data_IF_862281826158
#
_entry.id   IF_862281826158
#
_cell.length_a   1.000
_cell.length_b   1.000
_cell.length_c   1.000
_cell.angle_alpha   90.00
_cell.angle_beta   90.00
_cell.angle_gamma   90.00
#
_symmetry.space_group_name_H-M   'P 1'
#
loop_
_entity.id
_entity.type
_entity.pdbx_description
1 polymer ?
#
# COMPACT_ATOMS: atom_id res chain seq x y z
N UNK A 1 41.66 -16.78 -0.91
CA UNK A 1 40.28 -15.90 -1.30
C UNK A 1 40.41 -14.72 -2.27
N UNK A 2 38.84 -15.29 -2.81
CA UNK A 2 38.66 -14.43 -4.32
C UNK A 2 37.87 -12.78 -3.64
N UNK A 3 38.52 -12.26 -3.76
CA UNK A 3 38.27 -10.53 -3.29
C UNK A 3 36.87 -10.61 -4.58
N UNK A 4 35.66 -10.32 -4.38
CA UNK A 4 34.72 -10.13 -4.64
C UNK A 4 35.14 -8.83 -5.07
N UNK A 5 35.53 -7.63 -6.06
CA UNK A 5 35.56 -6.68 -6.46
C UNK A 5 33.93 -6.40 -6.96
N UNK A 6 33.28 -5.50 -5.61
CA UNK A 6 31.76 -5.30 -5.74
C UNK A 6 31.98 -3.99 -6.99
N UNK A 7 31.95 -4.14 -7.94
CA UNK A 7 31.08 -3.00 -8.89
C UNK A 7 30.24 -2.11 -8.81
N UNK A 8 30.78 -0.79 -8.81
CA UNK A 8 29.77 0.28 -8.53
C UNK A 8 28.30 0.20 -8.97
N UNK A 9 28.33 -0.49 -10.42
CA UNK A 9 27.09 -0.98 -10.77
C UNK A 9 26.51 -1.89 -9.98
N UNK A 10 27.31 -2.96 -9.41
CA UNK A 10 26.30 -4.12 -8.69
C UNK A 10 25.73 -3.33 -7.05
N UNK A 11 26.96 -2.28 -6.46
CA UNK A 11 26.24 -1.76 -5.51
C UNK A 11 24.91 -0.49 -5.59
N UNK A 12 25.02 0.20 -6.98
CA UNK A 12 23.76 0.92 -7.20
C UNK A 12 22.59 -0.14 -7.40
N UNK A 13 22.56 -1.45 -7.99
CA UNK A 13 21.55 -2.05 -8.11
C UNK A 13 20.73 -3.32 -7.13
N UNK A 14 22.18 -3.31 -5.89
CA UNK A 14 21.87 -3.57 -5.04
C UNK A 14 21.20 -2.72 -3.77
N UNK A 15 21.48 -1.85 -4.08
CA UNK A 15 20.93 -0.26 -3.08
C UNK A 15 19.42 -0.13 -3.48
N UNK A 16 19.34 -0.23 -4.97
CA UNK A 16 18.21 -0.02 -5.67
C UNK A 16 16.93 -1.07 -5.24
N UNK A 17 17.41 -2.60 -5.41
CA UNK A 17 16.43 -3.40 -4.65
C UNK A 17 16.55 -2.98 -3.54
N UNK A 18 17.01 -2.76 -2.40
CA UNK A 18 16.95 -2.81 -1.11
C UNK A 18 16.38 -2.25 -0.69
N UNK A 19 16.13 -0.98 -1.30
CA UNK A 19 14.99 0.12 -1.61
C UNK A 19 13.82 0.02 -2.10
N UNK A 20 13.32 -0.73 -2.73
CA UNK A 20 12.21 -1.45 -3.68
C UNK A 20 11.48 -2.12 -2.04
N UNK A 21 12.55 -2.82 -1.44
CA UNK A 21 11.99 -4.25 -0.55
C UNK A 21 11.65 -3.74 0.21
N UNK A 22 12.56 -2.49 0.97
CA UNK A 22 12.15 -1.52 2.61
C UNK A 22 11.04 -0.66 1.92
N UNK A 23 10.71 -0.32 1.14
CA UNK A 23 9.36 0.34 0.80
C UNK A 23 8.11 -0.13 0.60
N UNK A 24 8.05 -1.47 -0.40
CA UNK A 24 6.95 -2.18 -0.36
C UNK A 24 6.69 -3.30 1.27
N UNK A 25 7.88 -3.12 1.66
CA UNK A 25 7.81 -3.76 3.24
C UNK A 25 6.96 -3.07 4.72
N UNK A 26 7.50 -1.15 4.88
CA UNK A 26 6.99 -0.21 5.13
C UNK A 26 5.11 0.09 4.70
N UNK A 27 5.28 0.00 3.22
CA UNK A 27 4.14 0.06 2.80
C UNK A 27 2.81 -1.00 3.20
N UNK A 28 3.18 -2.50 3.43
CA UNK A 28 2.87 -3.72 3.93
C UNK A 28 2.12 -3.58 5.31
N UNK A 29 3.01 -3.12 5.83
CA UNK A 29 3.04 -2.63 7.44
C UNK A 29 1.82 -1.44 7.87
N UNK A 30 2.26 -0.54 6.92
CA UNK A 30 1.48 0.77 6.88
C UNK A 30 -0.15 0.29 6.57
N UNK A 31 0.02 -0.48 5.47
CA UNK A 31 -2.02 -1.25 4.92
C UNK A 31 -2.29 -2.17 6.09
N UNK A 32 -1.47 -2.84 6.96
CA UNK A 32 -2.08 -3.50 8.05
C UNK A 32 -2.44 -2.41 9.20
N UNK A 33 -1.72 -1.61 9.13
CA UNK A 33 -2.23 -0.70 10.68
C UNK A 33 -3.55 -0.30 10.10
N UNK A 34 -3.93 0.30 8.71
CA UNK A 34 -5.15 0.94 8.20
C UNK A 34 -6.02 0.27 8.09
N UNK A 35 -5.77 -1.22 7.62
CA UNK A 35 -7.09 -1.92 7.47
C UNK A 35 -7.27 -2.76 8.69
N UNK A 36 -6.47 -3.14 9.68
CA UNK A 36 -6.74 -3.51 11.04
C UNK A 36 -7.25 -2.63 11.68
N UNK A 37 -7.03 -1.19 12.18
CA UNK A 37 -8.23 -0.31 12.72
C UNK A 37 -9.68 -0.48 12.34
N UNK A 38 -10.05 -1.10 10.98
CA UNK A 38 -11.16 -1.13 10.89
C UNK A 38 -12.05 0.23 10.45
N UNK A 39 -11.30 1.53 10.96
CA UNK A 39 -11.76 2.74 9.54
C UNK A 39 -11.89 3.22 9.02
N UNK A 40 -12.75 3.78 8.13
CA UNK A 40 -12.13 4.57 6.84
C UNK A 40 -11.17 5.16 6.31
N UNK A 41 -10.30 4.93 5.29
CA UNK A 41 -9.10 5.83 5.41
C UNK A 41 -8.91 5.84 4.10
N UNK A 42 -7.93 6.94 3.51
CA UNK A 42 -7.70 7.34 2.37
C UNK A 42 -5.94 7.10 1.99
N UNK A 43 -6.06 6.90 0.54
CA UNK A 43 -4.53 7.12 0.48
C UNK A 43 -4.03 8.77 0.57
N UNK A 44 -4.15 9.39 1.07
CA UNK A 44 -3.78 10.32 1.70
C UNK A 44 -3.05 10.12 3.27
N UNK A 45 -4.19 9.19 3.76
CA UNK A 45 -3.60 8.83 4.85
C UNK A 45 -2.82 7.84 5.31
N UNK A 46 -2.48 6.92 4.10
CA UNK A 46 -1.00 6.37 3.91
C UNK A 46 -0.15 6.91 3.68
N UNK A 47 -0.58 7.69 2.82
CA UNK A 47 0.86 8.89 2.46
C UNK A 47 1.45 9.49 3.49
N UNK A 48 0.50 9.94 4.69
CA UNK A 48 1.14 10.12 5.71
C UNK A 48 1.65 8.83 6.65
N UNK A 49 1.37 7.87 6.64
CA UNK A 49 1.86 6.89 7.86
C UNK A 49 3.37 6.46 7.03
N UNK A 50 3.65 6.35 4.94
CA UNK A 50 4.57 6.22 4.46
C UNK A 50 5.53 7.60 4.51
N UNK A 51 5.45 8.68 5.18
CA UNK A 51 5.74 9.67 5.17
C UNK A 51 7.32 9.67 5.31
N UNK A 52 7.98 9.18 6.25
CA UNK A 52 9.11 8.69 6.95
C UNK A 52 9.78 7.47 5.76
N UNK A 53 8.92 6.58 4.65
CA UNK A 53 9.51 5.45 4.00
C UNK A 53 10.03 6.76 2.76
N UNK A 54 11.06 5.20 2.16
CA UNK A 54 11.88 5.73 1.19
C UNK A 54 10.64 6.03 0.02
N UNK A 55 10.94 6.89 -1.00
CA UNK A 55 10.21 7.45 -2.27
C UNK A 55 9.56 6.25 -2.95
N UNK A 56 8.57 5.84 -3.49
CA UNK A 56 8.39 5.05 -4.07
C UNK A 56 8.77 5.62 -6.22
N UNK A 57 9.72 4.43 -6.40
CA UNK A 57 10.24 3.90 -7.59
C UNK A 57 9.71 5.27 -8.55
N UNK A 58 8.39 4.83 -8.65
CA UNK A 58 7.23 5.69 -9.69
C UNK A 58 6.32 6.17 -8.67
N UNK A 59 5.63 6.97 -9.23
CA UNK A 59 4.54 7.70 -8.52
C UNK A 59 3.04 7.32 -9.16
N UNK A 60 2.96 6.12 -9.77
CA UNK A 60 1.96 5.17 -10.16
C UNK A 60 2.04 3.60 -8.90
N UNK A 61 3.31 3.55 -8.43
CA UNK A 61 3.11 2.56 -7.07
C UNK A 61 2.11 2.49 -6.24
N UNK A 62 1.73 3.41 -5.85
CA UNK A 62 0.85 3.40 -5.05
C UNK A 62 -0.52 3.11 -5.30
N UNK A 63 -1.00 3.30 -6.43
CA UNK A 63 -2.69 2.75 -6.72
C UNK A 63 -2.05 1.22 -7.18
N UNK A 64 -1.22 1.24 -7.89
CA UNK A 64 -1.16 -0.27 -8.33
C UNK A 64 -0.64 -0.87 -6.52
N UNK A 65 -0.78 -0.33 -5.59
CA UNK A 65 0.00 -1.54 -4.59
C UNK A 65 -1.76 -1.61 -3.65
N UNK A 66 -2.72 -0.52 -3.98
CA UNK A 66 -4.02 -0.48 -3.61
C UNK A 66 -4.73 -1.43 -3.92
N UNK A 67 -4.50 -1.55 -5.33
CA UNK A 67 -5.56 -2.88 -6.09
C UNK A 67 -4.64 -3.76 -6.07
N UNK A 68 -3.15 -4.53 -5.52
CA UNK A 68 -3.18 -5.58 -5.11
C UNK A 68 -3.71 -5.96 -3.65
N UNK A 69 -3.62 -4.84 -2.87
CA UNK A 69 -4.11 -5.17 -1.25
C UNK A 69 -5.98 -5.40 -1.42
N UNK A 70 -6.28 -4.89 -2.40
CA UNK A 70 -8.07 -5.30 -2.81
C UNK A 70 -7.91 -6.65 -3.42
N UNK A 71 -7.34 -7.00 -4.61
CA UNK A 71 -7.28 -8.38 -5.08
C UNK A 71 -7.26 -9.19 -4.16
N UNK A 72 -5.67 -9.40 -3.10
CA UNK A 72 -5.41 -9.98 -1.55
C UNK A 72 -7.08 -9.68 -0.43
N UNK A 73 -7.87 -9.43 -0.88
CA UNK A 73 -8.84 -9.31 0.16
C UNK A 73 -8.56 -8.47 1.49
N UNK A 74 -7.36 -7.83 1.57
CA UNK A 74 -7.09 -7.48 2.53
C UNK A 74 -7.31 -5.74 2.77
N UNK A 75 -8.50 -4.86 2.17
CA UNK A 75 -9.09 -4.17 1.72
C UNK A 75 -10.05 -3.79 0.75
N UNK A 76 -11.04 -3.22 1.28
CA UNK A 76 -12.32 -3.24 -0.18
C UNK A 76 -12.32 -1.47 0.05
N UNK A 77 -13.29 -1.11 -1.44
CA UNK A 77 -13.99 0.22 -1.72
C UNK A 77 -15.16 0.04 -0.66
N UNK A 78 -15.02 1.41 -0.08
CA UNK A 78 -16.37 1.61 0.52
C UNK A 78 -17.15 2.42 -1.09
N UNK A 79 -18.74 2.90 -0.67
CA UNK A 79 -19.58 3.52 -1.62
C UNK A 79 -19.44 4.71 -1.40
N UNK A 80 -18.28 5.39 -0.03
CA UNK A 80 -17.94 6.40 -0.13
C UNK A 80 -16.82 7.02 -1.02
N UNK A 81 -16.10 8.43 -1.04
CA UNK A 81 -15.87 8.85 -1.67
C UNK A 81 -15.35 10.18 -0.97
N UNK A 82 -14.31 10.55 -0.24
CA UNK A 82 -13.81 11.70 0.63
C UNK A 82 -13.10 12.73 -0.54
N UNK A 83 -13.03 14.17 -0.18
CA UNK A 83 -12.50 15.10 -0.78
C UNK A 83 -11.08 14.82 -0.14
N UNK A 84 -9.80 14.92 -1.20
CA UNK A 84 -8.70 14.93 -1.05
C UNK A 84 -8.46 16.26 -0.39
N UNK A 85 -7.46 15.69 0.85
CA UNK A 85 -6.89 16.78 1.57
C UNK A 85 -5.37 17.27 1.24
N UNK A 86 -4.70 16.79 0.12
CA UNK A 86 -3.57 17.01 -0.44
C UNK A 86 -3.44 18.53 -1.58
N UNK A 87 -2.48 19.13 -1.11
CA UNK A 87 -2.44 20.65 -1.53
C UNK A 87 -2.46 20.40 -3.21
N UNK A 88 -1.74 19.17 -3.70
CA UNK A 88 -1.43 19.12 -4.96
C UNK A 88 -2.71 18.59 -5.94
N UNK A 89 -3.43 18.51 -4.80
CA UNK A 89 -4.90 17.39 -5.81
C UNK A 89 -6.16 18.14 -5.08
N UNK A 90 -6.10 19.67 -5.37
CA UNK A 90 -7.56 20.63 -4.66
C UNK A 90 -8.70 20.55 -5.29
N UNK A 91 -9.73 19.50 -3.93
CA UNK A 91 -10.97 19.00 -4.81
C UNK A 91 -10.94 17.59 -5.51
N UNK A 92 -10.39 16.70 -5.58
CA UNK A 92 -10.27 15.27 -6.36
C UNK A 92 -11.55 14.84 -4.78
N UNK A 93 -12.29 14.00 -5.56
CA UNK A 93 -12.67 12.75 -4.91
C UNK A 93 -11.54 11.63 -4.82
N UNK A 94 -11.53 11.11 -3.90
CA UNK A 94 -10.48 10.33 -3.56
C UNK A 94 -11.85 9.09 -2.90
N UNK A 95 -11.53 7.90 -3.39
CA UNK A 95 -11.85 6.54 -2.75
C UNK A 95 -11.43 6.75 -1.31
N UNK A 96 -12.59 6.02 -0.87
CA UNK A 96 -12.40 5.89 0.71
C UNK A 96 -12.02 4.08 0.77
N UNK A 97 -11.24 4.07 1.52
CA UNK A 97 -11.02 2.28 1.80
C UNK A 97 -11.49 1.94 3.53
N UNK A 98 -11.27 0.70 3.55
CA UNK A 98 -12.02 0.11 4.71
C UNK A 98 -11.41 -1.43 4.84
N UNK A 99 -10.78 -1.60 5.81
CA UNK A 99 -9.97 -3.20 5.91
C UNK A 99 -11.39 -4.44 6.07
N UNK A 100 -11.00 -5.00 4.89
CA UNK A 100 -11.78 -5.85 5.32
C UNK A 100 -11.71 -6.94 6.71
N UNK A 101 -12.87 -7.17 7.57
CA UNK A 101 -12.45 -7.89 9.00
C UNK A 101 -12.89 -9.20 8.16
N UNK A 102 -12.03 -10.39 9.01
CA UNK A 102 -11.70 -12.22 8.55
C UNK A 102 -12.87 -12.51 8.43
N UNK A 103 -14.01 -11.97 9.07
CA UNK A 103 -15.17 -12.92 9.23
C UNK A 103 -15.71 -13.11 8.19
N UNK A 104 -15.60 -12.69 6.86
CA UNK A 104 -16.28 -13.31 5.68
C UNK A 104 -15.75 -13.98 5.08
N UNK A 105 -16.65 -15.49 5.49
CA UNK A 105 -17.35 -16.36 5.10
C UNK A 105 -18.36 -16.50 4.81
N UNK A 106 -19.38 -15.83 3.79
CA UNK A 106 -20.58 -16.70 4.14
C UNK A 106 -20.35 -18.08 3.09
N UNK A 107 -20.31 -18.98 3.82
CA UNK A 107 -20.33 -20.45 3.61
C UNK A 107 -21.15 -20.83 3.10
N UNK A 108 -21.73 -20.84 1.57
CA UNK A 108 -23.05 -21.42 1.52
C UNK A 108 -23.38 -22.58 1.40
N UNK A 109 -23.81 -23.04 2.73
CA UNK A 109 -24.45 -24.17 3.40
C UNK A 109 -25.99 -23.48 3.49
N UNK A 110 -26.87 -22.99 2.44
CA UNK A 110 -28.20 -23.39 2.21
C UNK A 110 -28.94 -23.13 1.29
N UNK A 111 -28.89 -24.29 0.43
CA UNK A 111 -29.47 -24.78 -0.39
C UNK A 111 -29.87 -26.32 -1.00
N UNK A 112 -30.88 -26.90 -0.19
CA UNK A 112 -31.34 -28.00 -0.59
C UNK A 112 -31.50 -28.83 0.68
#
# INVERSE_FOLDING_TARGET
MQQLEIDIRDVAYYTELAAHHNWHTAARAAMNDLANSGRPFTADDFRRLMADAPTPHHPNTIGSFFRTCKTEGLITTTENSRRSTAPSRRGALIHEWVGVPKTTIPSGEDAA
#
